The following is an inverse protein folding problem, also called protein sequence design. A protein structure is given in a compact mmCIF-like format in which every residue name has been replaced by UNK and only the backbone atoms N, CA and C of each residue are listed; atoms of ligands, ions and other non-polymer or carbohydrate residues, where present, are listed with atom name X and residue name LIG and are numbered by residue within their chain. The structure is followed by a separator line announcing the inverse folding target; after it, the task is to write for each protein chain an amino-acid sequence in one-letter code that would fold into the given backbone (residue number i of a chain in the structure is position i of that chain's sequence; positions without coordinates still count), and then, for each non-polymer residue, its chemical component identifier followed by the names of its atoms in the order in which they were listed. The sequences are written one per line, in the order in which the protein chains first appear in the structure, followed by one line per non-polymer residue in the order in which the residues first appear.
data_IF_009566816294
#
_entry.id   IF_009566816294
#
_cell.length_a   1.000
_cell.length_b   1.000
_cell.length_c   1.000
_cell.angle_alpha   90.00
_cell.angle_beta   90.00
_cell.angle_gamma   90.00
#
_symmetry.space_group_name_H-M   'P 1'
#
loop_
_entity.id
_entity.type
_entity.pdbx_description
1 polymer ?
#
# COMPACT_ATOMS: atom_id res chain seq x y z
N UNK A 1 27.33 34.67 16.64
CA UNK A 1 26.56 33.28 17.11
C UNK A 1 27.31 32.12 17.38
N UNK A 2 27.74 31.67 18.70
CA UNK A 2 28.34 30.62 19.03
C UNK A 2 27.38 29.53 18.60
N UNK A 3 27.73 28.39 18.09
CA UNK A 3 27.11 27.06 18.22
C UNK A 3 27.72 26.10 18.85
N UNK A 4 26.74 25.99 19.72
CA UNK A 4 27.20 25.39 20.90
C UNK A 4 26.51 23.55 20.36
N UNK A 5 27.61 23.17 20.51
CA UNK A 5 27.27 21.51 20.09
C UNK A 5 26.47 20.83 20.79
N UNK A 6 26.05 21.06 22.08
CA UNK A 6 25.06 20.58 22.95
C UNK A 6 23.39 20.72 22.14
N UNK A 7 23.60 21.99 21.18
CA UNK A 7 22.33 21.72 20.73
C UNK A 7 22.04 21.17 19.22
N UNK A 8 23.48 21.23 18.65
CA UNK A 8 23.41 20.25 17.64
C UNK A 8 23.51 18.38 17.95
N UNK A 9 23.58 17.70 18.50
CA UNK A 9 23.68 16.62 19.51
C UNK A 9 22.22 16.84 20.01
N UNK A 10 21.65 17.68 20.76
CA UNK A 10 20.05 16.96 21.20
C UNK A 10 19.26 17.39 19.86
N UNK A 11 19.46 18.26 19.21
CA UNK A 11 18.63 18.74 18.34
C UNK A 11 18.89 17.17 17.07
N UNK A 12 19.64 16.71 16.75
CA UNK A 12 19.69 15.84 16.46
C UNK A 12 19.12 14.71 16.79
N UNK A 13 19.41 13.96 18.21
CA UNK A 13 18.42 13.21 18.71
C UNK A 13 17.34 13.12 18.74
N UNK A 14 16.48 14.79 18.66
CA UNK A 14 15.43 14.89 18.69
C UNK A 14 14.73 14.61 17.22
N UNK A 15 15.45 14.82 16.50
CA UNK A 15 15.03 14.75 14.87
C UNK A 15 15.47 13.09 14.43
N UNK A 16 16.48 12.61 15.14
CA UNK A 16 16.40 10.70 14.63
C UNK A 16 14.87 10.06 15.25
N UNK A 17 14.44 10.95 16.33
CA UNK A 17 13.28 10.27 17.22
C UNK A 17 11.72 10.41 16.20
N UNK A 18 12.03 11.81 15.50
CA UNK A 18 10.66 12.02 14.57
C UNK A 18 10.85 11.53 13.05
N UNK A 19 12.01 10.93 13.09
CA UNK A 19 12.29 10.18 11.77
C UNK A 19 12.01 8.52 12.02
N UNK A 20 11.65 8.13 13.31
CA UNK A 20 11.90 6.82 13.43
C UNK A 20 10.58 6.82 13.46
N UNK A 21 9.99 7.44 14.44
CA UNK A 21 8.26 7.52 14.71
C UNK A 21 7.78 7.68 13.13
N UNK A 22 8.11 8.80 12.15
CA UNK A 22 7.48 8.58 10.91
C UNK A 22 7.54 7.54 10.07
N UNK A 23 8.68 7.08 10.06
CA UNK A 23 8.70 5.48 8.90
C UNK A 23 8.18 4.72 9.94
N UNK A 24 8.01 4.21 11.09
CA UNK A 24 7.19 2.94 11.84
C UNK A 24 5.83 3.52 11.14
N UNK A 25 5.21 5.07 11.25
CA UNK A 25 4.12 5.29 10.71
C UNK A 25 3.69 5.18 8.97
N UNK A 26 4.37 5.64 8.63
CA UNK A 26 4.56 5.79 7.06
C UNK A 26 4.92 3.38 6.64
N UNK A 27 5.27 2.85 7.40
CA UNK A 27 5.39 1.10 7.15
C UNK A 27 3.97 0.82 7.36
N UNK A 28 3.12 1.30 8.61
CA UNK A 28 1.77 0.47 9.10
C UNK A 28 1.09 1.02 7.55
N UNK A 29 1.11 2.29 7.26
CA UNK A 29 0.44 3.05 6.41
C UNK A 29 0.51 2.30 5.13
N UNK A 30 1.89 1.97 4.48
CA UNK A 30 2.04 1.34 3.45
C UNK A 30 1.36 -0.08 3.28
N UNK A 31 1.63 -1.17 4.34
CA UNK A 31 1.23 -2.06 4.75
C UNK A 31 -0.28 -2.10 4.28
N UNK A 32 -1.52 -1.34 4.61
CA UNK A 32 -2.79 -1.40 4.47
C UNK A 32 -3.03 -0.81 2.84
N UNK A 33 -1.96 0.32 2.54
CA UNK A 33 -2.08 0.81 1.44
C UNK A 33 -2.06 -0.08 0.22
N UNK A 34 -1.06 -1.45 0.91
CA UNK A 34 -0.22 -2.18 -0.21
C UNK A 34 -1.52 -3.68 -0.27
N UNK A 35 -1.85 -4.27 1.14
CA UNK A 35 -3.07 -4.46 1.02
C UNK A 35 -4.11 -4.76 0.24
N UNK A 36 -4.84 -3.36 0.25
CA UNK A 36 -5.94 -2.91 -0.11
C UNK A 36 -5.75 -2.78 -1.66
N UNK A 37 -4.55 -2.36 -2.13
CA UNK A 37 -4.49 -2.67 -3.67
C UNK A 37 -4.59 -3.88 -4.11
N UNK A 38 -3.86 -4.83 -3.24
CA UNK A 38 -3.64 -6.46 -3.66
C UNK A 38 -5.27 -7.03 -3.93
N UNK A 39 -6.12 -6.66 -2.72
CA UNK A 39 -7.75 -7.26 -2.50
C UNK A 39 -8.23 -6.47 -3.76
N UNK A 40 -8.00 -5.00 -4.35
CA UNK A 40 -8.68 -4.54 -4.98
C UNK A 40 -8.45 -5.06 -6.81
N UNK A 41 -7.32 -5.37 -6.95
CA UNK A 41 -6.56 -6.12 -7.76
C UNK A 41 -7.39 -7.30 -8.13
N UNK A 42 -7.34 -8.44 -7.30
CA UNK A 42 -8.25 -9.98 -7.29
C UNK A 42 -9.63 -9.54 -7.73
N UNK A 43 -10.51 -8.21 -6.71
CA UNK A 43 -11.65 -7.80 -7.26
C UNK A 43 -11.87 -7.89 -8.76
N UNK A 44 -11.31 -6.47 -8.99
CA UNK A 44 -11.31 -6.13 -10.40
C UNK A 44 -10.93 -7.86 -11.24
N UNK A 45 -9.80 -8.41 -11.36
CA UNK A 45 -9.99 -9.64 -12.12
C UNK A 45 -11.03 -10.54 -11.66
N UNK A 46 -11.64 -11.16 -10.43
CA UNK A 46 -12.25 -11.94 -10.81
C UNK A 46 -13.70 -11.60 -11.04
N UNK A 47 -14.33 -9.82 -11.15
CA UNK A 47 -15.14 -9.20 -12.04
C UNK A 47 -15.14 -9.53 -13.13
N UNK A 48 -13.72 -9.52 -14.02
CA UNK A 48 -13.76 -9.54 -15.35
C UNK A 48 -13.58 -10.79 -16.13
N UNK A 49 -13.28 -11.63 -15.24
CA UNK A 49 -12.82 -12.41 -16.07
C UNK A 49 -13.60 -14.09 -15.41
N UNK A 50 -14.22 -14.90 -16.04
CA UNK A 50 -15.08 -16.29 -15.63
C UNK A 50 -13.98 -17.19 -15.11
N UNK A 51 -14.49 -18.01 -13.89
CA UNK A 51 -13.47 -18.56 -13.31
C UNK A 51 -13.25 -19.66 -14.12
N UNK A 52 -13.41 -20.37 -15.35
CA UNK A 52 -13.30 -20.62 -16.00
C UNK A 52 -12.06 -20.89 -17.47
N UNK A 53 -12.31 -19.18 -17.90
CA UNK A 53 -11.50 -18.59 -18.60
C UNK A 53 -9.97 -18.43 -17.72
N UNK A 54 -10.31 -18.32 -16.37
CA UNK A 54 -9.49 -17.84 -15.54
C UNK A 54 -8.54 -19.40 -15.25
N UNK A 55 -8.96 -20.25 -14.82
CA UNK A 55 -8.89 -21.62 -14.65
C UNK A 55 -7.86 -22.30 -16.00
N UNK A 56 -8.49 -22.24 -16.89
CA UNK A 56 -7.86 -22.59 -18.44
C UNK A 56 -6.80 -21.65 -18.96
N UNK A 57 -6.55 -20.31 -18.31
CA UNK A 57 -5.38 -19.32 -19.06
C UNK A 57 -4.54 -19.72 -18.05
N UNK A 58 -4.51 -20.24 -16.85
CA UNK A 58 -3.97 -20.24 -15.54
C UNK A 58 -2.72 -22.04 -16.03
N UNK A 59 -3.59 -22.54 -16.81
CA UNK A 59 -3.05 -24.19 -16.68
C UNK A 59 -2.59 -23.60 -18.18
N UNK A 60 -2.62 -23.00 -19.86
CA UNK A 60 -1.68 -22.55 -20.54
C UNK A 60 -0.63 -21.51 -19.99
N UNK A 61 -0.45 -21.11 -19.46
CA UNK A 61 0.98 -20.35 -18.62
C UNK A 61 2.07 -20.92 -18.14
N UNK A 62 0.83 -22.20 -17.16
CA UNK A 62 1.49 -23.15 -16.61
C UNK A 62 2.33 -24.03 -17.71
N UNK A 63 1.88 -24.64 -18.45
CA UNK A 63 2.40 -25.59 -19.63
C UNK A 63 3.08 -24.81 -19.94
N UNK A 64 3.27 -23.32 -20.52
CA UNK A 64 4.38 -22.48 -20.97
C UNK A 64 5.54 -22.32 -20.78
N UNK A 65 4.98 -22.43 -19.33
CA UNK A 65 6.51 -21.93 -18.30
C UNK A 65 7.02 -23.81 -18.26
N UNK A 66 6.16 -24.76 -18.13
CA UNK A 66 7.03 -26.34 -17.94
C UNK A 66 7.59 -26.74 -19.48
N UNK A 67 6.78 -25.74 -20.33
CA UNK A 67 7.49 -26.51 -22.08
C UNK A 67 8.78 -27.09 -21.45
N UNK A 68 9.84 -26.36 -21.34
CA UNK A 68 11.00 -26.63 -21.78
C UNK A 68 11.75 -27.91 -21.13
N UNK A 69 11.04 -28.05 -20.09
CA UNK A 69 11.10 -29.03 -19.13
C UNK A 69 10.08 -30.66 -19.55
N UNK A 70 8.80 -30.14 -20.08
CA UNK A 70 7.90 -31.50 -20.53
C UNK A 70 8.58 -31.75 -21.50
N UNK A 71 9.24 -31.00 -22.66
CA UNK A 71 9.72 -31.62 -24.12
C UNK A 71 10.81 -32.99 -23.87
N UNK A 72 11.59 -32.90 -22.66
CA UNK A 72 12.28 -33.62 -22.67
C UNK A 72 12.26 -34.74 -21.00
N UNK A 73 10.92 -34.92 -21.18
CA UNK A 73 10.22 -35.65 -20.40
C UNK A 73 9.67 -37.27 -21.16
N UNK A 74 9.94 -38.20 -20.82
CA UNK A 74 9.79 -39.72 -21.01
C UNK A 74 8.16 -39.51 -21.06
N UNK A 75 7.17 -39.14 -20.41
CA UNK A 75 6.35 -39.63 -20.52
C UNK A 75 5.59 -37.85 -20.38
N UNK A 76 4.80 -37.24 -21.53
CA UNK A 76 4.09 -36.35 -21.60
C UNK A 76 2.57 -36.10 -20.52
N UNK A 77 2.41 -35.46 -19.45
CA UNK A 77 1.43 -34.82 -19.01
C UNK A 77 0.88 -34.49 -19.37
N UNK A 78 -1.03 -35.43 -19.09
CA UNK A 78 -2.28 -34.81 -19.59
C UNK A 78 -2.66 -34.27 -19.11
N UNK A 79 -3.18 -32.93 -18.85
CA UNK A 79 -4.05 -32.04 -18.84
C UNK A 79 -5.52 -31.94 -18.78
N UNK A 80 -6.21 -31.81 -18.03
CA UNK A 80 -7.88 -31.87 -17.83
C UNK A 80 -8.22 -30.19 -18.50
N UNK A 81 -8.44 -29.92 -19.69
CA UNK A 81 -9.27 -28.55 -20.22
C UNK A 81 -10.64 -28.25 -19.60
N UNK A 82 -11.58 -27.83 -18.68
CA UNK A 82 -12.62 -27.29 -18.42
C UNK A 82 -13.65 -26.53 -19.19
N UNK A 83 -14.06 -27.15 -20.83
CA UNK A 83 -15.15 -26.49 -21.50
C UNK A 83 -17.17 -26.48 -20.61
N UNK A 84 -16.91 -25.50 -20.55
CA UNK A 84 -18.36 -25.95 -19.72
C UNK A 84 -18.61 -27.03 -19.31
N UNK A 85 -19.72 -28.32 -19.23
CA UNK A 85 -20.02 -29.48 -18.51
C UNK A 85 -18.50 -30.65 -19.79
N UNK A 86 -17.93 -29.69 -20.33
CA UNK A 86 -16.97 -31.19 -20.70
C UNK A 86 -15.50 -30.93 -20.24
N UNK A 87 -14.85 -31.84 -19.96
CA UNK A 87 -13.60 -32.49 -19.53
C UNK A 87 -12.98 -32.57 -20.53
N UNK A 88 -12.13 -31.97 -21.29
CA UNK A 88 -11.43 -32.57 -22.33
C UNK A 88 -10.11 -32.88 -21.61
N UNK A 89 -9.51 -34.23 -21.77
CA UNK A 89 -7.95 -34.11 -22.21
C UNK A 89 -6.79 -33.81 -22.98
N UNK A 90 -5.74 -33.23 -22.79
CA UNK A 90 -5.15 -32.41 -24.03
C UNK A 90 -3.66 -32.62 -23.69
N UNK A 91 -2.90 -33.16 -24.18
CA UNK A 91 -1.46 -33.33 -24.15
C UNK A 91 -0.56 -31.57 -24.32
N UNK A 92 0.62 -31.09 -23.36
CA UNK A 92 0.96 -29.80 -23.15
C UNK A 92 1.32 -29.83 -24.50
N UNK A 93 1.74 -30.07 -25.75
CA UNK A 93 1.74 -29.96 -26.78
C UNK A 93 0.54 -29.39 -27.78
N UNK A 94 -0.92 -29.70 -27.42
CA UNK A 94 -1.98 -29.29 -27.56
C UNK A 94 -2.59 -28.43 -27.37
N UNK A 95 -2.46 -28.34 -25.97
CA UNK A 95 -2.68 -26.69 -24.71
C UNK A 95 -1.76 -25.48 -25.79
N UNK A 96 -0.83 -25.66 -26.13
CA UNK A 96 -0.13 -25.00 -27.18
C UNK A 96 -0.38 -24.12 -28.47
N UNK A 97 -0.93 -24.93 -29.03
CA UNK A 97 -1.44 -24.84 -30.17
C UNK A 97 -2.84 -24.63 -30.81
N UNK A 98 -3.69 -25.07 -29.65
CA UNK A 98 -4.93 -25.51 -29.57
C UNK A 98 -5.61 -23.46 -29.62
N UNK A 99 -6.40 -23.12 -30.48
CA UNK A 99 -6.84 -21.37 -30.54
C UNK A 99 -7.44 -21.28 -29.25
N UNK A 100 -8.50 -22.48 -28.47
CA UNK A 100 -9.14 -21.94 -27.31
C UNK A 100 -8.24 -21.42 -26.18
N UNK A 101 -7.03 -22.48 -25.80
CA UNK A 101 -6.40 -22.30 -25.05
C UNK A 101 -5.05 -21.03 -25.00
N UNK A 102 -4.69 -20.49 -26.02
CA UNK A 102 -4.20 -19.49 -26.40
C UNK A 102 -5.16 -18.57 -26.55
N UNK A 103 -6.20 -18.36 -26.81
CA UNK A 103 -7.11 -17.34 -26.36
C UNK A 103 -7.66 -17.06 -25.06
N UNK A 104 -7.75 -18.30 -23.99
CA UNK A 104 -7.49 -18.02 -22.83
C UNK A 104 -6.33 -17.58 -22.21
N UNK A 105 -5.20 -17.66 -22.71
CA UNK A 105 -4.13 -17.16 -22.45
C UNK A 105 -3.75 -15.53 -22.18
N UNK A 106 -4.35 -15.45 -24.19
CA UNK A 106 -4.08 -13.78 -23.92
C UNK A 106 -5.24 -13.08 -23.35
N UNK A 107 -6.38 -13.41 -23.01
CA UNK A 107 -7.44 -13.06 -22.16
C UNK A 107 -6.51 -12.86 -20.73
N UNK A 108 -6.50 -13.86 -20.08
CA UNK A 108 -6.11 -13.88 -18.70
C UNK A 108 -4.95 -12.27 -18.73
N UNK A 109 -3.85 -12.55 -19.71
CA UNK A 109 -2.83 -12.03 -19.52
C UNK A 109 -2.76 -10.42 -19.91
N UNK A 110 -4.07 -10.25 -20.85
CA UNK A 110 -4.46 -8.98 -20.84
C UNK A 110 -5.60 -8.33 -19.28
N UNK A 111 -6.11 -9.44 -19.17
CA UNK A 111 -6.91 -8.87 -18.29
C UNK A 111 -6.04 -8.94 -16.69
N UNK A 112 -5.23 -9.60 -16.55
CA UNK A 112 -3.90 -8.79 -15.33
C UNK A 112 -3.37 -7.81 -15.93
N UNK A 113 -2.85 -7.20 -16.93
CA UNK A 113 -2.23 -5.95 -17.12
C UNK A 113 -3.15 -4.76 -16.69
N UNK A 114 -4.34 -5.22 -17.49
CA UNK A 114 -5.63 -4.18 -16.95
C UNK A 114 -5.83 -3.54 -15.27
N UNK A 115 -6.20 -4.78 -15.02
CA UNK A 115 -6.07 -5.33 -13.35
C UNK A 115 -5.04 -4.64 -12.74
N UNK A 116 -4.02 -4.87 -12.73
CA UNK A 116 -2.74 -4.37 -12.35
C UNK A 116 -2.20 -2.62 -12.65
N UNK A 117 -2.89 -2.24 -13.49
CA UNK A 117 -3.04 -1.03 -13.87
C UNK A 117 -4.02 -0.16 -13.28
N UNK A 118 -5.07 -0.61 -13.62
CA UNK A 118 -6.07 -0.07 -12.46
C UNK A 118 -6.00 0.38 -10.53
N UNK A 119 -5.23 -1.03 -9.87
CA UNK A 119 -4.71 -1.42 -8.46
C UNK A 119 -3.49 0.03 -8.52
N UNK A 120 -2.65 0.02 -9.43
CA UNK A 120 -2.04 1.05 -9.15
C UNK A 120 -2.44 2.21 -8.93
N UNK A 121 -3.33 2.64 -10.27
CA UNK A 121 -3.61 4.07 -10.31
C UNK A 121 -4.76 4.21 -8.62
N UNK A 122 -5.23 3.07 -8.20
CA UNK A 122 -5.89 3.47 -6.93
C UNK A 122 -4.75 3.66 -5.81
N UNK A 123 -3.90 2.80 -5.82
CA UNK A 123 -3.18 3.02 -4.62
C UNK A 123 -2.17 4.47 -4.55
N UNK A 124 -1.76 4.81 -6.08
CA UNK A 124 -1.15 5.91 -5.81
C UNK A 124 -2.00 7.08 -5.47
N UNK A 125 -3.59 7.02 -5.98
CA UNK A 125 -4.41 8.29 -5.10
C UNK A 125 -4.92 8.17 -4.12
N UNK A 126 -4.87 6.79 -3.35
CA UNK A 126 -4.87 6.69 -2.10
C UNK A 126 -3.75 7.04 -1.19
N UNK A 127 -2.62 6.84 -1.77
CA UNK A 127 -1.20 7.20 -1.10
C UNK A 127 -0.99 8.52 -0.86
N UNK A 128 -1.37 9.29 -1.83
CA UNK A 128 -1.66 11.00 -2.32
C UNK A 128 -2.54 11.43 -1.73
N UNK A 129 -3.65 10.86 -1.11
CA UNK A 129 -4.75 11.52 -0.37
C UNK A 129 -4.43 11.38 0.95
N UNK A 130 -4.03 10.24 1.46
CA UNK A 130 -3.25 9.81 2.76
C UNK A 130 -2.09 10.41 2.89
N UNK A 131 -0.91 11.01 2.16
CA UNK A 131 0.33 11.75 2.44
C UNK A 131 -0.54 13.38 2.37
N UNK A 132 -1.53 13.69 1.86
CA UNK A 132 -1.85 14.73 1.26
C UNK A 132 -2.45 15.21 2.89
N UNK A 133 -3.66 14.32 3.09
CA UNK A 133 -3.98 14.40 4.67
C UNK A 133 -3.20 14.80 5.56
N UNK A 134 -1.97 13.77 6.04
CA UNK A 134 -1.03 14.22 7.34
C UNK A 134 -0.47 15.58 6.76
N UNK A 135 -0.17 15.56 5.84
CA UNK A 135 0.70 16.74 5.60
C UNK A 135 0.00 18.15 6.21
N UNK A 136 -1.28 18.24 5.84
CA UNK A 136 -2.72 18.77 6.26
C UNK A 136 -2.58 19.31 7.92
N UNK A 137 -2.46 17.83 8.59
CA UNK A 137 -3.21 17.96 9.82
C UNK A 137 -1.80 18.22 10.45
N UNK A 138 -0.49 17.44 9.91
CA UNK A 138 0.86 18.16 10.75
C UNK A 138 1.18 19.54 10.49
N UNK A 139 0.69 20.23 9.63
CA UNK A 139 0.69 21.94 9.84
C UNK A 139 -0.19 22.37 10.90
N UNK A 140 -1.02 22.11 10.90
CA UNK A 140 -2.32 22.32 11.98
C UNK A 140 -2.15 21.95 13.17
N UNK A 141 -1.19 20.69 13.27
CA UNK A 141 -0.12 20.46 14.71
C UNK A 141 1.06 21.49 14.61
N UNK A 142 1.99 22.18 13.83
CA UNK A 142 3.08 22.85 13.74
C UNK A 142 2.49 24.15 14.08
N UNK A 143 1.13 24.59 13.53
CA UNK A 143 0.57 26.22 14.17
C UNK A 143 0.04 26.05 15.37
N UNK A 144 0.17 24.34 16.27
CA UNK A 144 -1.14 25.26 17.62
C UNK A 144 0.13 24.39 18.33
N UNK A 145 0.94 24.35 17.72
CA UNK A 145 2.42 24.12 18.65
C UNK A 145 2.83 25.31 19.25
N UNK A 146 1.64 25.22 20.27
CA UNK A 146 2.65 26.19 21.56
C UNK A 146 3.41 25.21 22.48
N UNK A 147 4.64 25.21 21.68
CA UNK A 147 5.84 24.06 22.33
C UNK A 147 5.96 23.53 23.36
N UNK A 148 4.85 22.18 23.64
CA UNK A 148 4.97 21.32 24.67
C UNK A 148 4.95 22.12 25.78
N UNK A 149 3.70 23.20 26.10
CA UNK A 149 3.69 23.60 26.89
C UNK A 149 4.11 24.78 27.54
N UNK A 150 5.01 25.04 26.68
CA UNK A 150 6.18 26.46 26.71
C UNK A 150 5.82 27.10 25.18
N UNK A 151 4.95 28.71 25.90
CA UNK A 151 4.95 29.26 24.96
C UNK A 151 6.21 29.52 25.46
N UNK A 152 6.81 30.58 24.45
CA UNK A 152 7.91 31.19 24.39
C UNK A 152 7.44 32.43 23.80
N UNK A 153 7.03 32.92 25.40
CA UNK A 153 6.22 34.49 25.93
C UNK A 153 7.91 35.20 25.74
N UNK A 154 8.24 35.83 24.59
CA UNK A 154 9.35 36.71 24.60
C UNK A 154 9.04 38.10 25.67
N UNK A 155 7.51 38.38 26.13
CA UNK A 155 7.70 39.29 26.98
C UNK A 155 7.59 38.73 28.42
N UNK A 156 7.92 39.24 29.47
CA UNK A 156 7.20 38.92 30.81
C UNK A 156 6.16 39.05 31.42
N UNK A 157 5.34 40.08 30.28
CA UNK A 157 4.03 40.71 31.23
C UNK A 157 3.19 39.42 30.72
N UNK A 158 3.39 38.47 29.86
CA UNK A 158 2.44 37.46 29.17
C UNK A 158 2.50 36.37 29.80
N UNK A 159 3.68 35.94 30.54
CA UNK A 159 4.19 35.32 31.54
C UNK A 159 3.02 35.08 32.62
N UNK A 160 3.05 36.42 33.28
CA UNK A 160 2.46 36.93 34.49
C UNK A 160 1.16 36.89 34.34
N UNK A 161 0.22 37.10 33.12
CA UNK A 161 -0.92 36.95 32.30
C UNK A 161 -1.04 36.00 32.55
N UNK A 162 -0.27 34.74 32.09
CA UNK A 162 -0.68 33.00 32.27
C UNK A 162 -0.84 32.48 33.64
N UNK A 163 0.43 33.19 34.50
CA UNK A 163 0.62 32.49 35.60
C UNK A 163 -0.56 32.89 36.74
N UNK A 164 -1.31 34.06 36.67
CA UNK A 164 -2.50 34.84 37.11
C UNK A 164 -3.49 34.45 36.54
N UNK A 165 -3.87 33.79 35.74
CA UNK A 165 -5.22 33.37 35.35
C UNK A 165 -5.05 31.57 35.63
N UNK A 166 -3.74 30.65 35.73
CA UNK A 166 -3.74 29.56 36.08
C UNK A 166 -4.13 29.56 37.92
N UNK A 167 -3.58 30.61 38.35
CA UNK A 167 -3.49 30.91 40.01
C UNK A 167 -5.06 31.35 40.05
N UNK A 168 -5.49 31.98 39.35
CA UNK A 168 -7.02 31.88 39.31
C UNK A 168 -8.10 30.95 39.47
N UNK A 169 -7.75 30.17 38.48
CA UNK A 169 -8.10 28.55 38.00
C UNK A 169 -8.16 27.70 39.48
N UNK A 170 -6.74 27.97 39.84
CA UNK A 170 -7.22 26.74 41.31
C UNK A 170 -7.42 27.44 42.62
N UNK A 171 -7.63 28.96 42.68
CA UNK A 171 -7.81 29.50 43.75
C UNK A 171 -9.86 29.31 44.07
N UNK A 172 -10.10 29.16 42.64
CA UNK A 172 -11.76 29.22 42.46
C UNK A 172 -12.01 27.77 41.41
N UNK A 173 -12.61 26.85 41.54
CA UNK A 173 -12.54 25.65 40.72
C UNK A 173 -13.68 25.20 40.41
N UNK A 174 -14.87 26.99 41.01
CA UNK A 174 -16.30 27.07 40.68
C UNK A 174 -16.82 28.20 40.41
N UNK A 175 -16.78 28.78 38.97
CA UNK A 175 -17.02 29.60 38.69
C UNK A 175 -17.09 29.57 37.27
#
# INVERSE_FOLDING_TARGET
MSLNPRDLTQGGQVAFMRLKMFLQINNLISYYVIMGTVLFGIAVLLMRISIQNLTNGIIYWFVRMISPFTEKMVSQPVYTIRYYEHKLQYSARQILNDDYTVYCGQLLKQELIIAGCAALLVAFVATFAVYWYIGRTGRQQSEDEIIGGRALSESPKDVARMMKKTWGSIRYPHR
#
